data_IF_346172344757
#
_entry.id   IF_346172344757
#
_cell.length_a   1.000
_cell.length_b   1.000
_cell.length_c   1.000
_cell.angle_alpha   90.00
_cell.angle_beta   90.00
_cell.angle_gamma   90.00
#
_symmetry.space_group_name_H-M   'P 1'
#
loop_
_entity.id
_entity.type
_entity.pdbx_description
1 polymer ?
#
# COMPACT_ATOMS: atom_id res chain seq x y z
N UNK A 1 1.66 -32.29 6.16
CA UNK A 1 0.86 -30.37 6.41
C UNK A 1 -0.12 -29.64 5.30
N UNK A 2 -1.37 -30.20 5.84
CA UNK A 2 -1.94 -29.36 4.68
C UNK A 2 -1.91 -27.97 5.13
N UNK A 3 -1.59 -26.77 4.22
CA UNK A 3 -1.82 -25.27 4.66
C UNK A 3 -2.87 -25.08 4.24
N UNK A 4 -3.83 -24.93 5.32
CA UNK A 4 -4.84 -24.35 5.68
C UNK A 4 -5.08 -22.96 4.63
N UNK A 5 -5.36 -22.52 3.10
CA UNK A 5 -4.83 -21.63 2.90
C UNK A 5 -6.32 -20.79 3.81
N UNK A 6 -5.59 -19.79 4.31
CA UNK A 6 -6.78 -18.64 5.00
C UNK A 6 -6.56 -17.90 3.96
N UNK A 7 -8.30 -17.74 3.53
CA UNK A 7 -8.51 -16.52 2.50
C UNK A 7 -8.40 -15.79 3.22
N UNK A 8 -7.92 -14.64 2.44
CA UNK A 8 -8.01 -12.84 3.37
C UNK A 8 -9.74 -12.57 2.74
N UNK A 9 -10.62 -12.21 3.35
CA UNK A 9 -12.01 -11.80 3.38
C UNK A 9 -12.40 -10.54 3.14
N UNK A 10 -11.06 -9.90 3.66
CA UNK A 10 -11.11 -8.36 3.50
C UNK A 10 -9.74 -7.89 4.14
N UNK A 11 -9.72 -6.53 3.48
CA UNK A 11 -8.35 -5.65 4.00
C UNK A 11 -8.96 -4.34 4.23
N UNK A 12 -8.51 -3.46 5.30
CA UNK A 12 -8.95 -2.48 5.61
C UNK A 12 -8.39 -1.68 6.51
N UNK A 13 -8.05 -0.47 5.86
CA UNK A 13 -7.23 0.69 6.40
C UNK A 13 -7.21 1.13 7.24
N UNK A 14 -6.34 0.88 8.83
CA UNK A 14 -6.58 0.92 10.24
C UNK A 14 -6.39 2.83 10.29
N UNK A 15 -6.17 3.07 11.35
CA UNK A 15 -5.81 4.52 12.07
C UNK A 15 -4.23 5.46 11.08
N UNK A 16 -4.27 5.89 10.42
CA UNK A 16 -2.95 6.09 9.95
C UNK A 16 -2.63 7.87 10.27
N UNK A 17 -1.46 7.63 10.92
CA UNK A 17 -0.63 8.94 11.39
C UNK A 17 1.17 8.71 10.83
N UNK A 18 1.67 9.60 11.35
CA UNK A 18 3.24 10.02 10.90
C UNK A 18 3.90 8.59 11.49
N UNK A 19 3.39 7.48 12.28
CA UNK A 19 4.46 6.56 12.97
C UNK A 19 3.54 5.00 12.60
N UNK A 20 3.64 3.84 12.22
CA UNK A 20 2.72 2.96 12.53
C UNK A 20 2.58 2.91 13.98
N UNK A 21 1.40 1.61 13.80
CA UNK A 21 0.46 1.78 15.38
C UNK A 21 1.57 0.30 16.03
N UNK A 22 2.11 0.77 17.50
CA UNK A 22 3.11 0.00 18.17
C UNK A 22 2.47 -0.94 18.79
N UNK A 23 1.17 -0.34 19.89
CA UNK A 23 0.39 -1.07 20.63
C UNK A 23 -1.09 -1.00 20.14
N UNK A 24 -1.99 -1.98 20.34
CA UNK A 24 -3.39 -1.94 20.39
C UNK A 24 -4.01 -2.47 21.40
N UNK A 25 -4.94 -1.80 22.07
CA UNK A 25 -5.58 -3.15 23.22
C UNK A 25 -7.65 -2.73 22.90
N UNK A 26 -8.30 -3.22 23.40
CA UNK A 26 -10.29 -3.65 23.03
C UNK A 26 -10.30 -2.80 24.40
N UNK A 27 -10.94 -1.99 24.49
CA UNK A 27 -11.12 -1.01 26.14
C UNK A 27 -12.69 -1.94 25.90
N UNK A 28 -12.80 -2.36 27.64
CA UNK A 28 -14.17 -2.68 28.33
C UNK A 28 -15.23 -2.33 27.43
N UNK A 29 -16.57 -3.16 27.83
CA UNK A 29 -17.55 -2.47 26.84
C UNK A 29 -18.02 -1.20 27.72
N UNK A 30 -18.25 -0.29 27.14
CA UNK A 30 -18.74 0.94 27.99
C UNK A 30 -20.13 0.66 28.13
N UNK A 31 -21.16 0.75 29.07
CA UNK A 31 -22.52 1.18 28.95
C UNK A 31 -23.55 2.08 28.45
N UNK A 32 -22.59 3.02 27.95
CA UNK A 32 -23.13 4.34 27.52
C UNK A 32 -23.31 4.01 25.75
N UNK A 33 -22.79 3.40 25.44
CA UNK A 33 -22.44 2.93 23.52
C UNK A 33 -22.80 1.68 24.01
N UNK A 34 -23.39 1.60 22.37
CA UNK A 34 -23.40 0.24 21.87
C UNK A 34 -22.30 -0.52 21.31
N UNK A 35 -21.12 0.72 20.08
CA UNK A 35 -19.67 0.24 19.69
C UNK A 35 -18.94 0.16 20.63
N UNK A 36 -17.93 -0.72 20.23
CA UNK A 36 -17.02 -1.36 20.57
C UNK A 36 -15.49 0.29 20.40
N UNK A 37 -14.23 -0.20 21.60
CA UNK A 37 -13.64 1.07 20.79
C UNK A 37 -11.94 0.04 21.22
N UNK A 38 -11.53 0.61 20.10
CA UNK A 38 -9.71 0.22 20.21
C UNK A 38 -9.39 1.33 20.43
N UNK A 39 -8.44 1.49 21.52
CA UNK A 39 -7.22 2.25 21.84
C UNK A 39 -6.04 1.57 21.18
N UNK A 40 -5.08 2.46 20.19
CA UNK A 40 -3.57 2.44 19.64
C UNK A 40 -2.64 3.45 20.23
N UNK A 41 -1.08 2.97 20.08
CA UNK A 41 -0.70 4.02 20.09
C UNK A 41 0.47 3.51 19.32
N UNK A 42 0.92 5.02 18.96
CA UNK A 42 1.88 4.70 17.77
C UNK A 42 3.37 5.25 18.41
N UNK A 43 4.51 5.72 17.83
CA UNK A 43 5.81 6.09 18.06
C UNK A 43 5.61 7.23 19.29
N UNK A 44 4.73 8.36 18.80
CA UNK A 44 4.31 9.74 19.62
C UNK A 44 3.01 9.72 20.06
N UNK A 45 2.19 9.36 19.16
CA UNK A 45 0.35 9.28 19.43
C UNK A 45 -0.15 8.53 20.10
N UNK A 46 -1.25 8.96 20.95
CA UNK A 46 -2.51 7.70 21.52
C UNK A 46 -3.76 8.15 20.69
N UNK A 47 -4.12 6.78 20.51
CA UNK A 47 -5.46 7.50 19.81
C UNK A 47 -6.96 6.33 19.80
N UNK A 48 -7.79 6.51 19.56
CA UNK A 48 -9.03 5.61 19.22
C UNK A 48 -9.28 5.36 18.32
N UNK A 49 -10.68 4.12 17.84
CA UNK A 49 -10.74 3.71 16.58
C UNK A 49 -12.24 2.94 17.00
N UNK A 50 -13.31 3.28 16.39
CA UNK A 50 -14.68 2.57 16.66
C UNK A 50 -14.79 1.60 15.89
N UNK A 51 -15.33 0.33 16.53
CA UNK A 51 -15.36 -0.97 15.74
C UNK A 51 -16.31 -1.84 15.58
N UNK A 52 -16.88 -2.27 14.56
CA UNK A 52 -15.74 -2.40 13.93
C UNK A 52 -15.07 -1.63 12.89
N UNK A 53 -14.13 -2.09 12.38
CA UNK A 53 -13.43 -1.71 11.93
C UNK A 53 -13.52 -1.79 9.72
N UNK A 54 -13.42 -0.39 9.76
CA UNK A 54 -14.54 -0.36 8.40
C UNK A 54 -13.48 0.36 6.90
N UNK A 55 -11.95 1.16 7.38
CA UNK A 55 -11.57 1.76 6.70
C UNK A 55 -11.79 3.03 6.95
N UNK A 56 -12.90 3.65 7.60
CA UNK A 56 -13.70 5.00 7.64
C UNK A 56 -12.42 5.69 8.13
N UNK A 57 -11.87 6.86 7.79
CA UNK A 57 -10.63 8.03 8.55
C UNK A 57 -11.46 8.73 9.65
N UNK A 58 -12.85 8.33 9.94
CA UNK A 58 -13.57 9.80 10.96
C UNK A 58 -13.81 8.96 11.89
N UNK A 59 -13.71 7.67 12.18
CA UNK A 59 -13.90 6.90 13.06
C UNK A 59 -12.95 6.38 14.20
N UNK A 60 -11.27 6.79 13.77
CA UNK A 60 -10.54 7.53 14.32
C UNK A 60 -9.99 8.66 15.01
N UNK A 61 -9.40 8.39 15.75
CA UNK A 61 -8.99 10.10 16.43
C UNK A 61 -7.89 9.84 17.18
N UNK A 62 -6.26 10.46 17.02
CA UNK A 62 -5.34 11.02 18.15
C UNK A 62 -4.56 11.85 17.96
N UNK A 63 -3.83 11.84 19.08
CA UNK A 63 -3.31 12.99 20.01
C UNK A 63 -1.84 12.96 20.16
N UNK A 64 -0.81 14.00 20.14
CA UNK A 64 0.39 13.31 20.46
C UNK A 64 0.58 13.20 21.99
N UNK A 65 0.99 12.39 22.45
CA UNK A 65 0.61 12.06 23.86
C UNK A 65 2.25 12.32 24.48
N UNK A 66 3.12 12.27 23.50
CA UNK A 66 4.65 12.65 24.32
C UNK A 66 5.43 12.92 23.05
N UNK A 67 5.98 14.25 23.80
CA UNK A 67 7.36 14.47 22.56
C UNK A 67 8.57 13.50 22.26
N UNK A 68 8.43 13.09 23.64
CA UNK A 68 10.03 12.28 23.10
C UNK A 68 9.25 10.67 22.64
N UNK A 69 8.27 10.62 22.39
CA UNK A 69 7.38 9.27 22.03
C UNK A 69 7.46 8.80 23.06
N UNK A 70 6.59 7.66 23.16
CA UNK A 70 5.87 6.79 24.19
C UNK A 70 6.29 5.41 24.49
N UNK A 71 7.01 4.82 25.35
CA UNK A 71 7.32 3.50 25.85
C UNK A 71 6.65 2.61 25.92
N UNK A 72 4.71 3.15 27.04
CA UNK A 72 4.05 1.67 27.24
C UNK A 72 2.78 2.62 26.87
N UNK A 73 1.53 1.97 27.21
CA UNK A 73 0.18 2.42 27.31
C UNK A 73 -0.60 1.28 27.99
N UNK A 74 -1.37 1.71 28.45
CA UNK A 74 -2.43 0.74 29.25
C UNK A 74 -3.98 1.44 29.14
N UNK A 75 -5.03 0.46 29.59
CA UNK A 75 -6.72 1.51 29.86
C UNK A 75 -6.39 1.25 31.58
N UNK A 76 -7.32 1.94 31.93
CA UNK A 76 -8.11 1.56 33.72
C UNK A 76 -8.95 0.60 33.53
N UNK A 77 -9.85 0.03 34.42
CA UNK A 77 -10.48 -1.19 34.34
C UNK A 77 -12.00 -1.18 34.11
N UNK A 78 -12.44 -0.09 34.06
CA UNK A 78 -13.59 0.71 32.79
C UNK A 78 -13.71 0.79 31.76
N UNK A 79 -12.21 1.17 31.71
CA UNK A 79 -12.11 1.44 30.01
C UNK A 79 -12.42 3.19 30.19
N UNK A 80 -12.19 3.93 30.61
CA UNK A 80 -12.99 5.57 30.54
C UNK A 80 -11.57 6.06 30.33
N UNK A 81 -10.23 6.00 31.04
CA UNK A 81 -8.69 6.24 31.31
C UNK A 81 -7.94 5.65 30.23
N UNK A 82 -6.91 5.89 29.32
CA UNK A 82 -6.24 5.67 28.92
C UNK A 82 -4.73 5.87 29.63
N UNK A 83 -3.77 5.36 29.77
CA UNK A 83 -2.41 6.08 30.32
C UNK A 83 -1.25 5.71 29.67
N UNK A 84 -0.43 6.66 29.16
CA UNK A 84 1.06 6.78 28.57
C UNK A 84 1.97 6.95 29.41
N UNK A 85 3.43 6.45 29.24
CA UNK A 85 4.35 7.03 29.98
C UNK A 85 5.60 7.27 28.97
N UNK A 86 6.11 8.27 28.99
CA UNK A 86 6.80 8.82 27.72
C UNK A 86 8.60 7.86 28.12
N UNK A 87 9.13 8.21 26.86
CA UNK A 87 10.62 7.38 26.86
C UNK A 87 11.50 8.25 27.80
N UNK A 88 12.07 9.45 26.86
CA UNK A 88 12.94 10.16 27.82
C UNK A 88 12.61 10.99 28.58
N UNK A 89 11.31 11.91 29.09
CA UNK A 89 10.36 12.84 29.31
C UNK A 89 10.18 12.11 31.09
N UNK A 90 10.01 10.83 31.08
CA UNK A 90 9.85 10.70 32.10
C UNK A 90 8.47 10.81 32.78
N UNK A 91 7.54 10.77 32.39
CA UNK A 91 6.34 11.69 32.21
C UNK A 91 4.99 10.27 32.36
N UNK A 92 4.18 10.76 32.93
CA UNK A 92 2.81 9.47 33.07
C UNK A 92 1.91 10.34 32.90
N UNK A 93 1.08 10.36 31.68
CA UNK A 93 0.03 11.05 31.13
C UNK A 93 -1.57 10.09 31.25
N UNK A 94 -2.60 10.66 31.29
CA UNK A 94 -3.70 9.96 31.65
C UNK A 94 -4.66 11.00 30.94
N UNK A 95 -5.21 10.27 30.01
CA UNK A 95 -6.22 10.91 29.17
C UNK A 95 -7.63 9.67 28.91
N UNK A 96 -8.78 11.24 28.93
CA UNK A 96 -9.99 10.78 28.96
C UNK A 96 -10.42 11.18 28.19
N UNK A 97 -11.46 9.78 27.14
CA UNK A 97 -11.66 10.05 25.90
C UNK A 97 -13.43 10.35 26.01
N UNK A 98 -14.02 11.01 25.22
CA UNK A 98 -15.55 11.24 24.73
C UNK A 98 -15.84 10.56 23.80
N UNK A 99 -16.66 9.29 23.94
CA UNK A 99 -16.93 8.28 23.14
C UNK A 99 -17.78 9.31 21.87
N UNK A 100 -18.73 10.34 22.55
CA UNK A 100 -19.93 10.83 21.92
C UNK A 100 -19.62 11.63 20.59
N UNK A 101 -18.15 12.43 21.01
CA UNK A 101 -17.58 13.09 20.00
C UNK A 101 -16.93 12.32 18.78
N UNK A 102 -16.29 11.02 19.09
CA UNK A 102 -15.80 10.45 18.05
C UNK A 102 -16.79 9.62 17.09
N UNK A 103 -18.12 9.74 18.00
CA UNK A 103 -18.97 8.78 16.89
C UNK A 103 -19.72 10.18 16.11
N UNK A 104 -19.87 11.52 16.80
CA UNK A 104 -20.31 12.69 15.81
C UNK A 104 -19.74 13.02 15.17
N UNK A 105 -18.37 12.77 15.17
CA UNK A 105 -17.83 12.79 14.34
C UNK A 105 -17.31 11.58 13.06
N UNK A 106 -17.85 10.77 13.26
CA UNK A 106 -18.11 9.92 12.16
C UNK A 106 -18.96 9.91 11.51
N UNK A 107 -20.57 10.40 12.41
CA UNK A 107 -21.66 10.99 11.80
C UNK A 107 -21.34 11.76 11.03
N UNK A 108 -20.28 13.00 11.27
CA UNK A 108 -20.23 14.22 10.31
C UNK A 108 -19.30 13.89 9.07
N UNK A 109 -18.25 13.07 8.97
CA UNK A 109 -17.89 12.55 7.97
C UNK A 109 -18.30 12.02 6.23
N UNK A 110 -19.31 12.38 6.46
CA UNK A 110 -20.46 11.54 5.49
C UNK A 110 -20.47 10.31 5.38
N UNK A 111 -21.29 9.85 4.48
CA UNK A 111 -21.54 8.47 4.04
C UNK A 111 -20.88 7.92 2.78
N UNK A 112 -20.98 6.84 2.80
CA UNK A 112 -20.42 5.21 1.76
C UNK A 112 -19.41 5.76 1.40
N UNK A 113 -18.84 6.83 -0.07
CA UNK A 113 -17.86 6.81 -0.83
C UNK A 113 -17.07 8.53 0.20
N UNK A 114 -17.70 9.29 0.41
CA UNK A 114 -17.49 10.42 0.98
C UNK A 114 -16.48 10.04 1.79
N UNK A 115 -16.51 9.54 2.71
CA UNK A 115 -15.14 9.68 3.76
C UNK A 115 -13.70 9.00 2.71
N UNK A 116 -14.05 7.88 2.23
CA UNK A 116 -12.59 7.72 1.20
C UNK A 116 -12.55 8.49 0.56
N UNK A 117 -12.71 9.37 0.11
CA UNK A 117 -12.44 10.73 -1.16
C UNK A 117 -11.68 11.47 -0.19
N UNK A 118 -11.69 11.74 0.88
CA UNK A 118 -10.82 12.46 2.21
C UNK A 118 -9.75 12.08 2.09
N UNK A 119 -9.38 10.54 2.13
CA UNK A 119 -8.14 10.08 2.05
C UNK A 119 -7.25 9.86 0.55
N UNK A 120 -7.88 10.52 -0.60
CA UNK A 120 -7.17 10.80 -1.73
C UNK A 120 -7.02 12.02 -2.05
N UNK A 121 -5.57 12.07 -2.38
CA UNK A 121 -4.61 13.42 -2.63
C UNK A 121 -5.08 14.00 -2.92
N UNK A 122 -5.46 15.61 -2.45
CA UNK A 122 -7.07 16.58 -2.82
C UNK A 122 -8.39 16.33 -3.09
N UNK A 123 -8.63 15.24 -2.43
CA UNK A 123 -9.97 14.98 -2.28
C UNK A 123 -10.48 14.55 -4.02
N UNK A 124 -11.73 14.33 -3.85
CA UNK A 124 -12.53 14.39 -5.10
C UNK A 124 -12.58 15.14 -5.91
N UNK A 125 -12.23 16.95 -5.52
CA UNK A 125 -11.83 17.69 -6.58
C UNK A 125 -10.19 18.19 -6.95
N UNK A 126 -9.74 17.07 -6.47
CA UNK A 126 -7.59 16.55 -6.97
C UNK A 126 -7.77 16.23 -8.04
N UNK A 127 -6.41 16.79 -8.44
CA UNK A 127 -5.69 16.36 -9.91
C UNK A 127 -5.85 14.75 -9.92
N UNK A 128 -5.66 13.95 -8.56
CA UNK A 128 -5.27 12.64 -8.76
C UNK A 128 -6.84 11.90 -8.96
N UNK A 129 -7.73 12.38 -8.38
CA UNK A 129 -8.92 12.14 -8.82
C UNK A 129 -9.33 11.72 -9.78
N UNK A 130 -8.88 12.86 -10.49
CA UNK A 130 -9.29 12.80 -12.04
C UNK A 130 -8.60 12.16 -12.94
N UNK A 131 -7.05 11.88 -12.80
CA UNK A 131 -6.35 10.72 -12.75
C UNK A 131 -6.95 9.66 -12.65
N UNK A 132 -7.55 9.01 -11.58
CA UNK A 132 -8.20 7.52 -11.51
C UNK A 132 -9.22 7.85 -12.43
N UNK A 133 -9.99 8.73 -12.51
CA UNK A 133 -11.27 8.66 -13.40
C UNK A 133 -10.87 8.39 -15.08
N UNK A 134 -9.60 9.42 -15.41
CA UNK A 134 -9.42 8.80 -16.78
C UNK A 134 -8.58 7.09 -17.11
N UNK A 135 -7.68 7.09 -15.67
CA UNK A 135 -7.46 5.72 -15.69
C UNK A 135 -7.94 4.56 -15.83
N UNK A 136 -9.34 4.67 -15.03
CA UNK A 136 -10.68 3.71 -15.21
C UNK A 136 -11.47 3.46 -16.03
N UNK A 137 -11.46 4.83 -16.97
CA UNK A 137 -12.37 5.20 -18.41
C UNK A 137 -10.93 4.62 -19.40
N UNK A 138 -9.49 4.66 -19.16
CA UNK A 138 -9.12 3.89 -20.38
C UNK A 138 -8.81 2.36 -20.15
N UNK A 139 -9.11 1.69 -18.48
CA UNK A 139 -9.56 0.55 -18.91
C UNK A 139 -10.76 -0.33 -19.65
N UNK A 140 -12.09 0.34 -19.55
CA UNK A 140 -13.15 0.13 -19.96
C UNK A 140 -12.95 0.48 -21.51
N UNK A 141 -11.99 1.40 -21.86
CA UNK A 141 -11.78 1.37 -23.39
C UNK A 141 -11.00 0.16 -24.11
N UNK A 142 -10.05 0.00 -23.27
CA UNK A 142 -8.85 -1.23 -23.48
C UNK A 142 -9.98 -2.37 -23.31
N UNK A 143 -10.02 -2.68 -22.56
CA UNK A 143 -11.40 -4.13 -22.64
C UNK A 143 -11.98 -4.04 -23.78
N UNK A 144 -12.64 -3.63 -24.31
CA UNK A 144 -13.38 -3.42 -25.35
C UNK A 144 -12.46 -3.41 -26.73
N UNK A 145 -11.60 -3.29 -26.49
CA UNK A 145 -10.69 -3.69 -27.92
C UNK A 145 -10.21 -2.06 -28.02
N UNK A 146 -9.07 -1.48 -28.48
CA UNK A 146 -8.40 -0.30 -29.26
C UNK A 146 -8.86 -0.57 -30.74
N UNK A 147 -9.02 -1.63 -31.32
CA UNK A 147 -9.30 -1.83 -32.65
C UNK A 147 -10.92 -1.88 -33.18
N UNK A 148 -11.33 -2.32 -32.02
CA UNK A 148 -13.13 -1.83 -32.53
C UNK A 148 -14.07 -0.95 -33.08
N UNK A 149 -14.47 -1.12 -34.10
CA UNK A 149 -15.35 -0.01 -34.67
C UNK A 149 -16.26 -0.14 -34.40
N UNK A 150 -17.28 -0.88 -33.19
CA UNK A 150 -18.07 -0.70 -32.44
C UNK A 150 -18.63 0.32 -31.69
N UNK A 151 -19.66 0.58 -31.54
CA UNK A 151 -20.29 1.92 -30.92
C UNK A 151 -19.85 1.78 -29.11
N UNK A 152 -18.87 2.20 -28.67
CA UNK A 152 -18.61 1.87 -26.82
C UNK A 152 -20.17 1.92 -26.48
N UNK A 153 -20.28 1.20 -25.90
CA UNK A 153 -21.16 1.08 -24.50
C UNK A 153 -20.83 1.24 -23.25
N UNK A 154 -20.98 2.49 -22.89
CA UNK A 154 -20.60 2.96 -21.28
C UNK A 154 -21.21 1.94 -20.54
N UNK A 155 -20.90 1.33 -20.05
CA UNK A 155 -20.13 0.47 -18.64
C UNK A 155 -19.90 1.39 -17.90
N UNK A 156 -20.49 1.06 -16.44
CA UNK A 156 -20.07 2.09 -14.94
C UNK A 156 -18.83 1.16 -14.42
N UNK A 157 -18.45 -0.48 -14.98
CA UNK A 157 -17.49 -0.96 -14.51
C UNK A 157 -16.51 -1.40 -15.35
N UNK A 158 -15.46 -1.85 -14.62
CA UNK A 158 -14.34 -2.58 -15.51
C UNK A 158 -14.31 -4.14 -14.33
N UNK A 159 -13.70 -4.83 -15.78
CA UNK A 159 -13.38 -6.45 -15.06
C UNK A 159 -12.74 -6.42 -13.94
N UNK A 160 -12.59 -7.49 -13.35
CA UNK A 160 -11.78 -7.58 -12.13
C UNK A 160 -10.12 -7.82 -12.75
N UNK A 161 -9.85 -8.27 -13.66
CA UNK A 161 -8.58 -8.73 -14.63
C UNK A 161 -7.95 -7.40 -14.53
N UNK A 162 -8.55 -6.29 -14.73
CA UNK A 162 -7.45 -4.47 -15.11
C UNK A 162 -7.34 -4.04 -13.90
N UNK A 163 -7.62 -4.47 -12.52
CA UNK A 163 -7.24 -3.88 -11.29
C UNK A 163 -6.40 -4.18 -10.84
N UNK A 164 -4.99 -4.58 -10.99
CA UNK A 164 -3.53 -4.98 -10.63
C UNK A 164 -2.83 -3.72 -11.96
N UNK A 165 -3.58 -3.84 -13.31
CA UNK A 165 -2.81 -2.26 -14.51
C UNK A 165 -3.32 -1.10 -13.56
N UNK A 166 -4.57 -0.76 -13.12
CA UNK A 166 -4.93 0.30 -12.38
C UNK A 166 -4.45 0.73 -11.24
N UNK A 167 -4.31 -0.29 -10.15
CA UNK A 167 -3.51 0.17 -9.31
C UNK A 167 -1.54 0.12 -9.36
N UNK A 168 -0.99 -0.01 -10.26
CA UNK A 168 -0.14 0.21 -11.03
C UNK A 168 0.01 1.50 -11.84
N UNK A 169 -0.59 1.86 -12.59
CA UNK A 169 -0.23 2.92 -13.12
C UNK A 169 -0.87 4.31 -12.28
N UNK A 170 -2.09 4.17 -10.85
CA UNK A 170 -1.75 5.10 -9.88
C UNK A 170 -0.37 4.78 -8.99
N UNK A 171 0.60 4.25 -9.30
CA UNK A 171 1.59 4.24 -8.69
C UNK A 171 2.00 3.21 -7.33
N UNK A 172 0.89 2.40 -7.11
CA UNK A 172 0.40 1.25 -6.18
C UNK A 172 1.31 0.23 -6.81
N UNK A 173 2.60 -0.85 -6.72
CA UNK A 173 2.46 -1.65 -7.10
C UNK A 173 2.46 -3.07 -6.22
N UNK A 174 1.62 -3.36 -5.88
CA UNK A 174 0.72 -4.59 -5.16
C UNK A 174 2.05 -6.11 -5.74
N UNK A 175 2.20 -6.67 -4.48
CA UNK A 175 2.62 -7.74 -4.86
C UNK A 175 1.68 -8.85 -5.32
N UNK A 176 2.28 -10.43 -5.98
CA UNK A 176 1.14 -11.24 -6.50
C UNK A 176 -0.19 -11.47 -5.71
N UNK A 177 0.93 -11.55 -3.88
CA UNK A 177 -0.31 -12.18 -3.28
C UNK A 177 -1.32 -10.77 -3.06
N UNK A 178 -1.02 -9.72 -2.99
CA UNK A 178 -1.83 -8.66 -2.70
C UNK A 178 -2.67 -8.52 -3.35
N UNK A 179 -2.48 -8.44 -4.95
CA UNK A 179 -3.21 -8.83 -6.24
C UNK A 179 -4.56 -9.84 -6.02
N UNK A 180 -4.46 -11.26 -5.76
CA UNK A 180 -4.92 -12.61 -5.31
C UNK A 180 -5.72 -12.20 -4.23
N UNK A 181 -5.54 -11.16 -3.14
CA UNK A 181 -6.02 -10.86 -1.57
C UNK A 181 -7.12 -9.98 -2.54
N UNK A 182 -6.87 -8.60 -3.29
CA UNK A 182 -7.51 -7.98 -3.68
C UNK A 182 -8.81 -8.56 -4.43
N UNK A 183 -8.02 -9.30 -5.31
CA UNK A 183 -9.42 -10.01 -6.40
C UNK A 183 -10.13 -11.43 -5.78
N UNK A 184 -9.62 -11.60 -4.56
CA UNK A 184 -10.70 -12.35 -3.95
C UNK A 184 -11.40 -12.18 -2.93
N UNK A 185 -11.01 -10.73 -2.27
CA UNK A 185 -12.02 -9.63 -1.68
C UNK A 185 -12.92 -9.16 -2.37
N UNK A 186 -12.93 -8.34 -3.77
CA UNK A 186 -14.10 -8.26 -4.56
C UNK A 186 -14.98 -9.24 -5.02
N UNK A 187 -14.43 -10.39 -5.53
CA UNK A 187 -15.25 -11.71 -6.17
C UNK A 187 -16.06 -12.12 -4.95
N UNK A 188 -15.82 -12.14 -3.48
CA UNK A 188 -16.43 -12.99 -3.19
C UNK A 188 -16.97 -11.85 -1.99
N UNK A 189 -16.83 -10.79 -2.41
CA UNK A 189 -17.66 -8.99 -1.51
C UNK A 189 -19.17 -9.20 -1.21
N UNK A 190 -19.86 -10.43 -2.33
CA UNK A 190 -21.45 -10.75 -2.30
C UNK A 190 -22.13 -12.05 -2.24
N UNK A 191 -20.76 -12.96 -2.05
CA UNK A 191 -20.86 -13.95 -2.25
C UNK A 191 -21.92 -14.93 -0.80
N UNK A 192 -21.44 -14.60 0.40
CA UNK A 192 -22.21 -14.44 1.66
C UNK A 192 -23.20 -14.02 1.56
N UNK A 193 -24.22 -13.28 1.21
CA UNK A 193 -25.50 -13.00 1.42
C UNK A 193 -26.42 -13.94 -0.31
N UNK A 194 -25.67 -13.03 -1.41
CA UNK A 194 -26.12 -13.50 -2.97
C UNK A 194 -25.80 -15.13 -3.54
N UNK A 195 -25.01 -15.92 -2.84
CA UNK A 195 -24.31 -16.89 -3.59
C UNK A 195 -23.68 -16.77 -4.92
N UNK A 196 -23.53 -15.47 -5.33
CA UNK A 196 -23.15 -14.92 -6.76
C UNK A 196 -21.47 -14.87 -6.70
N UNK A 197 -21.05 -15.04 -7.20
CA UNK A 197 -19.25 -14.08 -7.68
C UNK A 197 -19.46 -12.87 -8.54
N UNK A 198 -18.38 -11.92 -8.10
CA UNK A 198 -18.56 -10.67 -8.62
C UNK A 198 -17.50 -10.64 -9.39
N UNK A 199 -17.84 -10.00 -10.71
CA UNK A 199 -16.75 -9.76 -11.64
C UNK A 199 -16.31 -9.44 -12.02
N UNK A 200 -16.66 -8.08 -11.40
CA UNK A 200 -16.55 -6.85 -12.55
C UNK A 200 -16.59 -5.67 -11.15
N UNK A 201 -15.76 -4.36 -11.05
CA UNK A 201 -16.42 -3.26 -9.84
C UNK A 201 -16.49 -2.07 -10.73
N UNK A 202 -17.05 -1.02 -9.87
CA UNK A 202 -17.39 0.17 -10.13
C UNK A 202 -16.52 1.21 -9.97
N UNK A 203 -15.75 2.11 -10.21
CA UNK A 203 -14.84 3.12 -9.49
C UNK A 203 -15.07 3.32 -8.22
N UNK A 204 -16.55 3.78 -7.81
CA UNK A 204 -16.33 3.65 -6.07
C UNK A 204 -15.76 2.31 -5.36
N UNK A 205 -16.28 1.51 -5.75
CA UNK A 205 -15.75 0.22 -4.94
C UNK A 205 -14.31 0.26 -5.27
N UNK A 206 -13.65 0.32 -6.35
CA UNK A 206 -12.42 0.54 -6.92
C UNK A 206 -11.47 1.57 -5.92
N UNK A 207 -12.09 2.81 -5.47
CA UNK A 207 -11.26 3.90 -4.79
C UNK A 207 -11.34 3.24 -3.43
N UNK A 208 -12.35 2.69 -2.73
CA UNK A 208 -12.05 1.80 -1.81
C UNK A 208 -11.31 1.03 -1.63
N UNK A 209 -11.23 0.02 -2.49
CA UNK A 209 -9.96 -1.43 -2.82
C UNK A 209 -9.12 0.01 -2.73
N UNK A 210 -8.36 0.53 -3.86
CA UNK A 210 -6.97 1.49 -3.31
C UNK A 210 -6.76 1.93 -2.15
N UNK A 211 -7.66 2.61 -1.83
CA UNK A 211 -7.23 3.05 -0.24
C UNK A 211 -7.14 2.42 0.61
N UNK A 212 -7.64 1.04 0.33
CA UNK A 212 -7.75 0.28 2.00
C UNK A 212 -6.65 -1.31 1.72
N UNK A 213 -5.84 -1.01 0.28
CA UNK A 213 -4.73 -1.68 0.79
C UNK A 213 -3.27 -1.18 0.04
N UNK A 214 -3.77 0.19 -0.58
CA UNK A 214 -2.31 0.77 -0.42
C UNK A 214 -1.71 0.92 0.66
N UNK A 215 -0.26 1.12 0.44
CA UNK A 215 0.28 1.09 1.95
C UNK A 215 0.25 2.73 2.31
N UNK A 216 -0.29 2.49 3.77
CA UNK A 216 0.19 3.53 4.22
C UNK A 216 1.47 4.24 4.78
N UNK A 217 2.31 3.07 4.23
CA UNK A 217 4.24 3.80 4.35
C UNK A 217 4.43 2.73 3.42
N UNK A 218 5.50 3.87 2.85
CA UNK A 218 5.89 3.02 0.86
C UNK A 218 7.46 2.60 1.59
N UNK A 219 7.88 2.15 0.62
CA UNK A 219 9.26 1.25 0.45
C UNK A 219 9.98 2.72 0.48
N UNK A 220 11.06 3.03 1.91
CA UNK A 220 12.07 3.86 1.89
C UNK A 220 13.42 3.38 1.18
N UNK A 221 14.14 4.29 1.43
CA UNK A 221 15.29 4.66 0.79
C UNK A 221 16.56 3.60 1.76
N UNK A 222 15.90 3.61 3.43
CA UNK A 222 16.82 2.82 4.22
C UNK A 222 16.22 1.35 4.11
N UNK A 223 14.85 1.29 3.43
CA UNK A 223 14.54 -0.31 3.50
C UNK A 223 15.69 -0.97 2.36
N UNK A 224 15.95 -0.15 1.56
CA UNK A 224 16.94 -0.37 0.19
C UNK A 224 18.10 -0.96 0.35
N UNK A 225 18.73 0.41 1.58
CA UNK A 225 20.15 -0.14 1.92
C UNK A 225 19.99 -1.21 3.34
N UNK A 226 18.86 -1.68 3.74
CA UNK A 226 18.95 -2.63 5.12
C UNK A 226 19.26 -4.02 4.38
N UNK A 227 18.47 -3.71 2.69
CA UNK A 227 18.59 -4.91 2.46
C UNK A 227 19.50 -5.48 1.27
N UNK A 228 20.50 -4.23 0.97
CA UNK A 228 21.95 -4.34 0.58
C UNK A 228 22.86 -4.38 1.68
N UNK A 229 22.62 -4.18 2.60
CA UNK A 229 23.23 -4.97 4.10
C UNK A 229 23.28 -6.34 4.26
N UNK A 230 22.13 -6.37 4.29
CA UNK A 230 21.90 -8.44 4.57
C UNK A 230 22.12 -9.24 3.18
N UNK A 231 21.91 -8.84 1.84
CA UNK A 231 22.41 -9.23 0.78
C UNK A 231 23.88 -9.38 -0.04
N UNK A 232 23.98 -8.02 0.15
CA UNK A 232 25.54 -7.35 -0.04
C UNK A 232 26.66 -7.99 0.41
N UNK A 233 27.59 -8.39 -0.24
CA UNK A 233 28.88 -8.54 -0.29
C UNK A 233 29.77 -6.91 0.29
N UNK A 234 30.68 -6.92 1.09
CA UNK A 234 31.26 -5.44 1.29
C UNK A 234 32.82 -5.89 0.46
N UNK A 235 32.61 -4.22 -0.46
CA UNK A 235 33.71 -3.95 -1.09
C UNK A 235 34.87 -3.81 -0.21
N UNK A 236 36.26 -3.46 -1.21
CA UNK A 236 37.57 -3.21 -0.48
C UNK A 236 37.51 -1.63 0.84
N UNK A 237 36.27 -0.40 0.37
CA UNK A 237 35.91 0.30 1.44
C UNK A 237 34.92 -0.08 2.76
N UNK A 238 34.61 -1.30 2.43
CA UNK A 238 33.58 -1.90 3.17
C UNK A 238 31.69 -1.29 3.32
N UNK A 239 31.83 -0.89 2.24
CA UNK A 239 30.29 -0.45 1.16
C UNK A 239 30.01 -2.01 0.68
N UNK A 240 28.38 -1.77 1.50
CA UNK A 240 28.03 -2.86 0.73
C UNK A 240 27.44 -2.57 -0.63
N UNK A 241 27.95 -3.81 -0.99
CA UNK A 241 27.55 -3.99 -3.08
C UNK A 241 26.93 -5.10 -3.67
N UNK A 242 26.29 -5.93 -4.25
CA UNK A 242 25.72 -6.89 -4.74
C UNK A 242 26.40 -7.10 -6.44
N UNK A 243 27.13 -7.92 -6.58
CA UNK A 243 27.42 -8.51 -7.48
C UNK A 243 26.00 -8.74 -9.31
N UNK A 244 26.38 -7.82 -10.49
CA UNK A 244 25.65 -7.85 -11.10
C UNK A 244 24.89 -9.78 -11.14
N UNK A 245 25.89 -10.80 -11.25
CA UNK A 245 25.35 -12.30 -11.40
C UNK A 245 24.48 -12.82 -9.90
N UNK A 246 25.01 -12.14 -9.16
CA UNK A 246 24.00 -12.29 -7.56
C UNK A 246 22.28 -11.54 -8.04
N UNK A 247 22.27 -10.28 -7.94
CA UNK A 247 20.91 -9.44 -8.56
C UNK A 247 20.37 -10.47 -9.14
N UNK A 248 20.93 -10.95 -10.28
CA UNK A 248 20.14 -11.46 -11.39
C UNK A 248 19.23 -12.82 -10.68
N UNK A 249 20.11 -13.22 -9.57
CA UNK A 249 19.93 -14.73 -9.19
C UNK A 249 18.71 -14.65 -8.10
N UNK A 250 19.19 -13.37 -7.27
CA UNK A 250 18.17 -13.02 -6.30
C UNK A 250 16.59 -12.50 -6.40
N UNK A 251 16.49 -11.78 -7.92
CA UNK A 251 15.16 -11.37 -8.39
C UNK A 251 15.11 -12.78 -8.64
N UNK A 252 15.02 -13.71 -9.29
CA UNK A 252 14.74 -14.50 -9.58
C UNK A 252 14.16 -15.65 -9.08
N UNK A 253 15.08 -15.84 -7.35
CA UNK A 253 15.06 -16.76 -6.53
C UNK A 253 13.85 -16.51 -5.20
N UNK A 254 14.32 -15.29 -4.49
CA UNK A 254 13.71 -14.59 -3.55
C UNK A 254 12.60 -13.64 -3.45
N UNK A 255 11.77 -14.17 -2.42
CA UNK A 255 10.65 -13.26 -2.54
C UNK A 255 9.42 -14.02 -3.58
N UNK A 256 8.69 -12.86 -4.17
CA UNK A 256 7.94 -13.30 -5.44
C UNK A 256 9.07 -13.54 -6.76
N UNK A 257 9.40 -14.40 -7.09
CA UNK A 257 10.51 -14.65 -7.97
C UNK A 257 10.21 -14.54 -9.38
N UNK A 258 10.97 -13.80 -10.66
CA UNK A 258 10.60 -13.13 -11.84
C UNK A 258 10.99 -14.54 -12.83
N UNK A 259 10.74 -14.26 -13.39
CA UNK A 259 11.45 -15.36 -14.79
C UNK A 259 12.44 -14.91 -15.84
N UNK A 260 13.51 -15.60 -15.84
CA UNK A 260 14.43 -14.81 -16.63
C UNK A 260 13.93 -13.64 -17.97
N UNK A 261 12.86 -14.02 -18.26
CA UNK A 261 12.14 -13.31 -19.31
C UNK A 261 12.03 -11.92 -18.83
N UNK A 262 10.89 -11.88 -17.26
CA UNK A 262 10.56 -11.16 -17.14
C UNK A 262 11.66 -10.15 -16.41
N UNK A 263 12.97 -9.97 -15.79
CA UNK A 263 14.08 -10.16 -15.10
C UNK A 263 14.23 -8.95 -16.71
N UNK A 264 14.98 -9.53 -17.63
CA UNK A 264 15.42 -8.90 -18.97
C UNK A 264 14.77 -7.95 -19.57
N UNK A 265 13.38 -8.39 -19.92
CA UNK A 265 12.09 -7.13 -20.38
C UNK A 265 12.28 -5.92 -19.06
N UNK A 266 12.25 -6.21 -17.75
CA UNK A 266 12.21 -4.94 -16.52
C UNK A 266 13.95 -4.44 -16.95
N UNK A 267 14.28 -4.38 -17.10
CA UNK A 267 16.08 -4.08 -17.12
C UNK A 267 16.09 -3.30 -18.47
N UNK A 268 15.67 -4.20 -19.71
CA UNK A 268 15.88 -3.67 -20.91
C UNK A 268 14.92 -2.32 -20.64
N UNK A 269 13.65 -2.15 -20.32
CA UNK A 269 12.58 -1.28 -20.67
C UNK A 269 13.52 -0.07 -19.17
N UNK A 270 14.03 -0.47 -18.05
CA UNK A 270 14.86 0.36 -17.25
C UNK A 270 15.80 1.72 -17.73
N UNK A 271 16.65 0.67 -18.46
CA UNK A 271 17.80 0.87 -19.16
C UNK A 271 17.63 1.79 -20.65
N UNK A 272 16.34 1.99 -21.30
CA UNK A 272 16.03 2.24 -22.56
C UNK A 272 16.73 1.66 -23.61
N UNK A 273 16.71 0.38 -23.28
CA UNK A 273 17.41 -0.36 -24.25
C UNK A 273 16.22 -0.95 -25.64
N UNK A 274 15.12 -0.48 -25.07
CA UNK A 274 14.37 -0.97 -26.17
C UNK A 274 14.51 -0.15 -27.81
N UNK A 275 14.41 1.32 -27.54
CA UNK A 275 14.78 2.49 -28.07
C UNK A 275 16.05 2.75 -29.27
N UNK A 276 16.83 1.18 -29.16
CA UNK A 276 18.05 1.33 -30.40
C UNK A 276 17.16 0.54 -31.05
N UNK A 277 15.96 0.45 -31.50
CA UNK A 277 15.88 -0.64 -32.86
C UNK A 277 14.82 -0.32 -33.75
N UNK A 278 15.02 1.16 -34.27
CA UNK A 278 14.60 1.95 -35.26
C UNK A 278 15.78 1.15 -36.60
N UNK A 279 16.73 0.47 -36.53
CA UNK A 279 17.43 -0.29 -37.73
C UNK A 279 17.30 -2.32 -37.57
N UNK A 280 16.79 -2.07 -38.84
CA UNK A 280 16.38 -4.16 -38.69
C UNK A 280 17.11 -5.06 -37.85
N UNK A 281 16.40 -5.66 -37.29
CA UNK A 281 17.14 -7.17 -37.25
C UNK A 281 17.99 -7.11 -36.15
N UNK A 282 17.81 -6.50 -35.12
CA UNK A 282 19.01 -7.01 -34.10
C UNK A 282 18.14 -7.87 -33.15
N UNK A 283 17.85 -8.90 -32.73
CA UNK A 283 17.41 -9.51 -31.15
C UNK A 283 18.35 -9.12 -29.79
N UNK A 284 17.53 -8.13 -29.16
CA UNK A 284 18.65 -7.15 -28.19
C UNK A 284 19.34 -8.99 -27.29
N UNK A 285 20.32 -8.45 -27.75
CA UNK A 285 21.31 -9.68 -26.93
C UNK A 285 22.08 -9.65 -25.88
N UNK A 286 22.05 -10.39 -25.00
CA UNK A 286 22.41 -10.64 -23.52
C UNK A 286 23.88 -9.74 -23.33
N UNK A 287 24.19 -9.46 -24.64
CA UNK A 287 25.28 -8.25 -24.57
C UNK A 287 25.27 -6.94 -23.86
N UNK A 288 23.80 -6.51 -24.75
CA UNK A 288 23.68 -4.83 -24.36
C UNK A 288 23.40 -5.10 -22.73
N UNK A 289 22.80 -6.18 -22.13
CA UNK A 289 22.26 -5.65 -21.18
C UNK A 289 23.72 -6.00 -20.27
N UNK A 290 24.85 -6.89 -20.52
CA UNK A 290 25.70 -7.31 -19.96
C UNK A 290 26.98 -5.80 -19.72
N UNK A 291 26.76 -4.93 -20.80
CA UNK A 291 27.76 -3.72 -20.94
C UNK A 291 26.74 -2.59 -19.94
N UNK A 292 25.41 -2.45 -20.13
CA UNK A 292 24.28 -1.63 -19.57
C UNK A 292 24.31 -1.70 -17.77
N UNK A 293 24.81 -2.99 -17.39
CA UNK A 293 24.63 -3.18 -15.92
C UNK A 293 25.93 -2.97 -15.62
N UNK A 294 26.55 -2.42 -14.48
CA UNK A 294 27.87 -2.77 -13.56
C UNK A 294 28.07 -4.47 -13.20
N UNK A 295 29.07 -4.55 -13.12
CA UNK A 295 29.78 -5.98 -12.71
C UNK A 295 29.11 -5.76 -10.80
N UNK A 296 29.52 -4.66 -10.37
CA UNK A 296 29.45 -4.51 -8.64
C UNK A 296 28.56 -3.53 -8.38
N UNK A 297 27.33 -3.59 -7.99
CA UNK A 297 26.36 -2.77 -8.07
C UNK A 297 26.13 -1.82 -6.78
N UNK A 298 26.55 -1.00 -6.12
CA UNK A 298 25.70 0.03 -5.07
C UNK A 298 24.62 0.37 -4.87
N UNK A 299 24.31 0.28 -3.60
CA UNK A 299 22.86 0.94 -3.56
C UNK A 299 22.62 2.44 -4.15
N UNK A 300 23.49 3.13 -4.38
CA UNK A 300 23.60 4.86 -5.17
C UNK A 300 23.30 4.12 -7.00
N UNK A 301 24.24 3.22 -7.21
CA UNK A 301 23.95 3.00 -8.84
C UNK A 301 22.89 2.48 -8.85
N UNK A 302 22.39 1.29 -8.41
CA UNK A 302 20.96 1.08 -8.00
C UNK A 302 19.82 1.76 -8.30
N UNK A 303 19.89 3.14 -7.32
CA UNK A 303 18.51 4.07 -7.01
C UNK A 303 18.56 4.75 -8.43
N UNK A 304 19.98 5.63 -8.81
CA UNK A 304 20.34 6.14 -9.32
C UNK A 304 20.19 6.23 -10.94
N UNK A 305 21.56 4.86 -11.34
CA UNK A 305 21.23 4.15 -12.81
C UNK A 305 20.57 3.54 -12.92
N UNK A 306 20.07 2.37 -12.58
CA UNK A 306 19.26 1.12 -12.59
C UNK A 306 17.32 1.60 -12.66
N UNK A 307 17.19 2.41 -11.45
CA UNK A 307 16.15 2.50 -11.35
C UNK A 307 15.46 3.95 -11.71
N UNK A 308 16.35 5.02 -12.13
CA UNK A 308 16.49 6.44 -12.47
C UNK A 308 15.71 7.20 -11.61
N UNK A 309 15.77 6.76 -10.12
CA UNK A 309 15.04 7.81 -9.06
C UNK A 309 15.38 8.90 -8.87
N UNK A 310 14.80 10.22 -8.68
CA UNK A 310 15.68 11.62 -8.75
C UNK A 310 16.06 11.37 -7.07
N UNK A 311 17.28 11.68 -7.13
CA UNK A 311 18.08 11.98 -6.04
C UNK A 311 17.10 13.30 -5.48
N UNK A 312 16.84 13.08 -3.60
CA UNK A 312 16.41 13.86 -2.85
C UNK A 312 17.12 15.47 -3.25
N UNK A 313 16.03 16.35 -2.90
CA UNK A 313 16.87 18.07 -3.40
C UNK A 313 17.67 17.73 -2.19
N UNK A 314 19.12 18.72 -2.37
CA UNK A 314 20.20 18.61 -1.22
C UNK A 314 19.42 19.83 -0.55
#
# INVERSE_FOLDING_TARGET
HKLSYKIKIKTLLGPTYDSPIEQILVLPKSTETDSYYLAFRTEDKVGLQILPVDGNPYKSNAVICHPTGASAFTCSHDGRFIFTTGRSDCTLMSWEFNANVLEAAAALGGDNLEPFLSLIDGGKNGKFYQEMEDFFFYCQIRHQGTDSMEEHKPSDKIPLSEVPALMRALAFFPTEQEIEDMQNEVKFSKYAEMGNYVTDIDLGEFIKLYVNHRPAFGIYKKDLARAFQVLGSCDIMGTPVLNRQELMELLQVRGEGMTEEEVSECFTTLLGLNDTSDEEGCSVSKYSMACAIPNEISMETFVGHILKLPSPPE
#
